data_IF_181079283186
#
_entry.id   IF_181079283186
#
_cell.length_a   1.000
_cell.length_b   1.000
_cell.length_c   1.000
_cell.angle_alpha   90.00
_cell.angle_beta   90.00
_cell.angle_gamma   90.00
#
_symmetry.space_group_name_H-M   'P 1'
#
loop_
_entity.id
_entity.type
_entity.pdbx_description
1 polymer ?
#
# COMPACT_ATOMS: atom_id res chain seq x y z
N UNK A 1 -80.75 3.61 -1.87
CA UNK A 1 -81.32 4.89 -2.78
C UNK A 1 -80.08 5.87 -3.90
N UNK A 2 -80.21 5.58 -4.74
CA UNK A 2 -80.31 6.65 -6.10
C UNK A 2 -80.17 8.13 -6.11
N UNK A 3 -79.18 8.14 -7.04
CA UNK A 3 -79.01 8.15 -8.58
C UNK A 3 -79.18 8.95 -9.13
N UNK A 4 -78.84 9.39 -10.31
CA UNK A 4 -78.58 10.27 -11.51
C UNK A 4 -78.17 11.69 -11.18
N UNK A 5 -77.34 12.02 -12.06
CA UNK A 5 -77.37 12.55 -13.33
C UNK A 5 -77.67 14.06 -14.15
N UNK A 6 -77.57 14.82 -15.03
CA UNK A 6 -76.61 14.53 -15.77
C UNK A 6 -75.72 15.61 -16.97
N UNK A 7 -75.34 15.39 -17.52
CA UNK A 7 -73.95 16.25 -18.44
C UNK A 7 -75.63 17.19 -19.60
N UNK A 8 -75.19 17.62 -20.71
CA UNK A 8 -73.88 18.19 -21.65
C UNK A 8 -73.36 18.89 -22.45
N UNK A 9 -72.59 19.49 -23.25
CA UNK A 9 -72.24 19.82 -24.61
C UNK A 9 -70.91 20.63 -24.99
N UNK A 10 -69.61 20.40 -25.35
CA UNK A 10 -69.33 19.83 -26.89
C UNK A 10 -68.94 20.96 -27.45
N UNK A 11 -67.78 20.74 -28.43
CA UNK A 11 -67.77 21.48 -29.49
C UNK A 11 -65.97 20.54 -29.67
N UNK A 12 -65.60 20.25 -31.52
CA UNK A 12 -65.13 19.29 -31.89
C UNK A 12 -64.21 19.84 -33.18
N UNK A 13 -63.23 18.96 -33.74
CA UNK A 13 -61.98 19.33 -34.11
C UNK A 13 -61.28 19.88 -35.44
N UNK A 14 -60.30 19.50 -35.81
CA UNK A 14 -59.58 18.84 -37.06
C UNK A 14 -58.57 20.17 -37.88
N UNK A 15 -57.89 20.01 -38.97
CA UNK A 15 -57.02 18.54 -39.03
C UNK A 15 -55.62 18.87 -39.03
N UNK A 16 -54.01 17.83 -39.20
CA UNK A 16 -52.85 18.37 -40.07
C UNK A 16 -53.78 16.96 -41.46
N UNK A 17 -52.67 17.23 -42.73
CA UNK A 17 -51.23 16.59 -42.72
C UNK A 17 -50.59 17.55 -43.69
N UNK A 18 -48.86 17.23 -43.68
CA UNK A 18 -48.48 16.11 -44.58
C UNK A 18 -46.73 16.47 -45.25
N UNK A 19 -46.30 15.83 -45.13
CA UNK A 19 -44.52 15.35 -45.58
C UNK A 19 -44.69 15.53 -47.05
N UNK A 20 -43.67 16.16 -47.60
CA UNK A 20 -42.71 15.30 -49.47
C UNK A 20 -41.59 15.87 -49.15
N UNK A 21 -40.61 15.32 -49.45
CA UNK A 21 -39.00 15.54 -49.65
C UNK A 21 -38.93 14.64 -51.84
N UNK A 22 -38.54 14.86 -52.54
CA UNK A 22 -37.45 15.67 -52.71
C UNK A 22 -36.67 16.56 -53.92
N UNK A 23 -35.35 16.95 -54.11
CA UNK A 23 -35.04 16.51 -55.42
C UNK A 23 -33.27 17.63 -55.78
N UNK A 24 -32.46 17.13 -56.18
CA UNK A 24 -31.08 17.16 -56.84
C UNK A 24 -31.31 18.42 -57.89
N UNK A 25 -30.66 19.39 -58.69
CA UNK A 25 -29.17 18.98 -58.74
C UNK A 25 -28.80 20.36 -59.86
N UNK A 26 -27.71 20.67 -59.68
CA UNK A 26 -26.78 21.17 -60.79
C UNK A 26 -26.79 23.06 -60.70
N UNK A 27 -26.00 24.01 -61.11
CA UNK A 27 -24.74 24.20 -61.11
C UNK A 27 -23.86 25.14 -61.31
N UNK A 28 -23.10 25.62 -61.16
CA UNK A 28 -21.97 26.14 -61.96
C UNK A 28 -20.92 26.45 -61.37
N UNK A 29 -19.48 25.69 -61.88
CA UNK A 29 -17.65 26.91 -61.51
C UNK A 29 -17.73 27.21 -63.21
N UNK A 30 -16.73 28.23 -63.10
CA UNK A 30 -15.18 27.74 -63.53
C UNK A 30 -13.90 28.38 -62.63
N UNK A 31 -13.28 27.81 -62.29
CA UNK A 31 -11.75 27.67 -62.64
C UNK A 31 -10.42 28.86 -62.64
N UNK A 32 -9.97 28.23 -61.90
CA UNK A 32 -8.24 28.16 -61.94
C UNK A 32 -7.07 28.95 -61.94
N UNK A 33 -5.91 29.38 -61.25
CA UNK A 33 -5.50 28.03 -61.23
C UNK A 33 -3.86 28.15 -60.18
N UNK A 34 -3.08 27.62 -59.92
CA UNK A 34 -1.71 27.01 -59.45
C UNK A 34 -0.72 28.09 -59.34
N UNK A 35 0.36 27.87 -58.25
CA UNK A 35 2.20 27.74 -58.38
C UNK A 35 1.99 27.87 -56.82
N UNK A 36 2.93 26.49 -56.60
CA UNK A 36 3.55 26.74 -55.32
C UNK A 36 5.09 27.41 -55.57
N UNK A 37 5.67 28.20 -54.69
CA UNK A 37 7.08 27.98 -55.04
C UNK A 37 7.81 27.95 -53.46
N UNK A 38 8.57 27.16 -53.07
CA UNK A 38 9.67 27.14 -52.07
C UNK A 38 10.22 28.28 -51.59
N UNK A 39 10.07 28.27 -50.28
CA UNK A 39 11.03 28.92 -49.33
C UNK A 39 11.38 28.39 -47.81
N UNK A 40 12.69 28.07 -47.96
CA UNK A 40 13.46 27.75 -46.65
C UNK A 40 13.56 28.55 -45.52
N UNK A 41 12.97 28.53 -44.37
CA UNK A 41 13.12 29.58 -43.72
C UNK A 41 14.25 28.72 -42.52
N UNK A 42 14.54 29.44 -41.89
CA UNK A 42 16.34 29.10 -41.36
C UNK A 42 15.82 28.38 -40.20
N UNK A 43 16.53 26.98 -39.63
CA UNK A 43 16.17 26.62 -38.56
C UNK A 43 17.54 27.80 -37.33
N UNK A 44 16.16 28.14 -36.58
CA UNK A 44 16.91 28.69 -35.08
C UNK A 44 17.12 27.48 -34.63
N UNK A 45 18.10 27.11 -33.52
CA UNK A 45 18.23 25.91 -32.94
C UNK A 45 17.67 25.89 -31.82
N UNK A 46 17.22 25.07 -31.16
CA UNK A 46 16.05 25.06 -30.45
C UNK A 46 17.30 24.78 -29.19
N UNK A 47 16.81 25.40 -27.72
CA UNK A 47 17.62 25.53 -26.77
C UNK A 47 17.55 24.11 -26.51
N UNK A 48 19.02 23.53 -26.13
CA UNK A 48 19.79 22.39 -25.29
C UNK A 48 18.86 22.60 -24.06
N UNK A 49 17.69 21.60 -23.54
CA UNK A 49 17.28 21.05 -22.83
C UNK A 49 18.31 20.56 -21.84
N UNK A 50 19.29 20.92 -20.75
CA UNK A 50 19.65 20.31 -20.01
C UNK A 50 18.98 19.21 -19.43
N UNK A 51 19.60 17.98 -18.93
CA UNK A 51 18.28 17.04 -18.45
C UNK A 51 18.75 17.63 -16.95
N UNK A 52 17.78 17.91 -15.80
CA UNK A 52 17.80 18.03 -14.34
C UNK A 52 17.80 16.87 -13.69
N UNK A 53 18.47 16.17 -12.76
CA UNK A 53 19.32 15.73 -12.26
C UNK A 53 17.60 14.31 -11.72
N UNK A 54 15.87 14.54 -11.88
CA UNK A 54 15.16 13.89 -11.05
C UNK A 54 14.81 12.68 -12.04
N UNK A 55 15.53 12.53 -12.52
CA UNK A 55 14.59 11.23 -13.76
C UNK A 55 16.17 9.64 -13.61
N UNK A 56 16.84 9.35 -11.78
CA UNK A 56 17.17 8.36 -11.91
C UNK A 56 16.44 7.86 -10.85
N UNK A 57 15.63 8.05 -10.42
CA UNK A 57 14.65 7.00 -9.40
C UNK A 57 13.25 6.19 -9.94
N UNK A 58 12.72 7.22 -11.20
CA UNK A 58 11.59 6.45 -11.66
C UNK A 58 11.84 5.03 -12.28
N UNK A 59 13.31 4.70 -12.59
CA UNK A 59 13.74 3.39 -13.34
C UNK A 59 14.29 2.07 -12.90
N UNK A 60 14.47 2.49 -11.58
CA UNK A 60 15.06 1.56 -10.44
C UNK A 60 13.69 0.95 -9.92
N UNK A 61 12.98 1.12 -10.08
CA UNK A 61 11.30 0.69 -9.25
C UNK A 61 11.10 -0.37 -10.07
N UNK A 62 11.36 -0.32 -11.81
CA UNK A 62 10.67 -1.39 -12.19
C UNK A 62 11.55 -2.05 -13.27
N UNK A 63 12.78 -2.38 -12.95
CA UNK A 63 14.11 -3.10 -13.54
C UNK A 63 14.52 -4.51 -12.99
N UNK A 64 13.67 -4.83 -11.50
CA UNK A 64 14.47 -5.89 -10.47
C UNK A 64 13.42 -7.24 -10.31
N UNK A 65 12.59 -7.51 -10.94
CA UNK A 65 11.44 -8.33 -10.77
C UNK A 65 12.04 -9.80 -12.07
N UNK A 66 12.97 -10.28 -11.94
CA UNK A 66 13.10 -11.48 -12.94
C UNK A 66 12.92 -13.09 -11.62
N UNK A 67 12.79 -13.87 -11.97
CA UNK A 67 12.87 -15.11 -11.03
C UNK A 67 13.88 -15.32 -10.63
N UNK A 68 14.33 -15.21 -9.86
CA UNK A 68 15.84 -15.56 -9.17
C UNK A 68 16.18 -17.06 -9.25
N UNK A 69 16.28 -18.00 -10.40
CA UNK A 69 16.14 -19.41 -10.21
C UNK A 69 17.65 -19.73 -8.98
N UNK A 70 17.01 -19.93 -8.03
CA UNK A 70 17.90 -20.66 -6.63
C UNK A 70 18.74 -21.61 -7.33
N UNK A 71 20.05 -21.03 -6.77
CA UNK A 71 21.43 -21.98 -7.00
C UNK A 71 21.65 -22.18 -5.52
N UNK A 72 21.48 -23.56 -5.09
CA UNK A 72 22.33 -24.44 -4.24
C UNK A 72 23.51 -23.97 -3.75
N UNK A 73 23.86 -23.29 -2.77
CA UNK A 73 25.50 -23.40 -2.94
C UNK A 73 26.32 -25.17 -2.12
N UNK A 74 27.00 -25.34 -2.69
CA UNK A 74 27.34 -27.15 -2.71
C UNK A 74 27.56 -26.86 -0.52
N UNK A 75 27.37 -28.00 0.25
CA UNK A 75 27.60 -28.43 1.30
C UNK A 75 29.08 -27.82 1.89
N UNK A 76 29.63 -27.06 2.56
CA UNK A 76 30.52 -26.91 3.06
C UNK A 76 30.85 -27.83 4.66
N UNK A 77 31.18 -28.81 4.88
CA UNK A 77 31.41 -29.27 6.12
C UNK A 77 31.46 -28.54 7.16
N UNK A 78 29.95 -29.16 7.76
CA UNK A 78 30.14 -28.47 9.13
C UNK A 78 30.57 -28.51 10.63
N UNK A 79 31.47 -28.43 10.99
CA UNK A 79 32.01 -28.46 12.67
C UNK A 79 30.40 -29.26 13.45
N UNK A 80 30.75 -30.18 13.88
CA UNK A 80 29.72 -30.94 14.73
C UNK A 80 29.84 -30.52 15.73
N UNK A 81 28.75 -29.67 16.08
CA UNK A 81 28.26 -29.18 17.73
C UNK A 81 27.76 -30.48 18.22
N UNK A 82 27.95 -31.35 19.88
CA UNK A 82 27.53 -32.57 20.32
C UNK A 82 26.09 -32.39 20.48
N UNK A 83 25.77 -33.54 20.55
CA UNK A 83 24.37 -33.42 20.37
C UNK A 83 24.30 -34.29 21.84
N UNK A 84 23.49 -32.97 22.91
CA UNK A 84 22.97 -33.27 24.30
C UNK A 84 21.62 -34.50 23.76
N UNK A 85 21.54 -35.87 24.11
CA UNK A 85 21.07 -36.75 24.25
C UNK A 85 19.81 -37.02 25.54
N UNK A 86 18.70 -35.65 25.65
CA UNK A 86 17.95 -36.04 26.51
C UNK A 86 16.64 -36.43 25.63
N UNK A 87 15.97 -37.24 26.09
CA UNK A 87 14.78 -37.74 25.00
C UNK A 87 13.76 -36.99 25.19
N UNK A 88 13.32 -36.28 23.71
CA UNK A 88 12.21 -35.18 23.69
C UNK A 88 10.99 -35.87 23.59
N UNK A 89 10.56 -35.28 24.68
CA UNK A 89 9.05 -35.33 25.07
C UNK A 89 8.52 -35.09 24.10
N UNK A 90 7.72 -36.09 23.35
CA UNK A 90 6.67 -36.67 22.85
C UNK A 90 5.23 -34.82 22.89
N UNK A 91 5.77 -34.14 21.67
CA UNK A 91 5.22 -32.80 21.69
C UNK A 91 3.52 -33.56 21.34
N UNK A 92 2.83 -32.84 22.30
CA UNK A 92 1.23 -33.33 21.81
C UNK A 92 0.80 -33.14 19.91
N UNK A 93 0.26 -34.10 19.39
CA UNK A 93 0.04 -33.81 17.64
C UNK A 93 -1.02 -32.54 17.77
N UNK A 94 -0.06 -31.39 17.77
CA UNK A 94 -1.18 -30.55 17.04
C UNK A 94 -1.91 -30.78 15.77
N UNK A 95 -3.35 -30.96 16.39
CA UNK A 95 -4.36 -30.87 15.55
C UNK A 95 -4.02 -29.67 14.88
N UNK A 96 -4.67 -29.51 13.28
CA UNK A 96 -4.94 -28.18 12.81
C UNK A 96 -5.37 -27.48 13.41
N UNK A 97 -4.68 -26.10 13.43
CA UNK A 97 -5.70 -24.92 14.39
C UNK A 97 -7.01 -24.83 13.62
N UNK A 98 -8.08 -24.90 14.25
CA UNK A 98 -9.11 -24.36 13.98
C UNK A 98 -9.54 -22.42 13.49
N UNK A 99 -10.09 -22.73 12.22
CA UNK A 99 -10.39 -21.00 11.74
C UNK A 99 -11.73 -20.59 11.59
N UNK A 100 -12.12 -19.85 12.80
CA UNK A 100 -13.26 -18.99 12.04
C UNK A 100 -13.04 -17.89 11.04
N UNK A 101 -13.58 -18.24 9.93
CA UNK A 101 -13.75 -17.47 8.53
C UNK A 101 -15.06 -16.80 8.16
N UNK A 102 -15.28 -15.64 7.98
CA UNK A 102 -16.42 -14.79 7.80
C UNK A 102 -16.23 -13.98 6.59
N UNK A 103 -17.25 -14.35 5.64
CA UNK A 103 -17.44 -12.87 4.59
C UNK A 103 -18.63 -11.75 4.47
N UNK A 104 -18.69 -11.20 4.93
CA UNK A 104 -19.74 -9.83 5.14
C UNK A 104 -20.68 -10.54 6.35
N UNK A 105 -19.95 -10.96 7.36
CA UNK A 105 -20.68 -11.51 8.58
C UNK A 105 -20.99 -12.79 8.74
N UNK A 106 -21.20 -13.51 7.15
CA UNK A 106 -21.53 -14.75 7.06
C UNK A 106 -20.43 -15.84 7.01
N UNK A 107 -20.93 -16.86 8.04
CA UNK A 107 -19.92 -17.60 8.18
C UNK A 107 -19.08 -18.38 6.84
N UNK A 108 -18.22 -18.73 6.43
CA UNK A 108 -17.48 -19.50 5.72
C UNK A 108 -16.77 -20.58 6.04
N UNK A 109 -17.09 -21.76 5.57
CA UNK A 109 -17.05 -22.92 5.76
C UNK A 109 -14.97 -23.39 5.77
N UNK A 110 -14.54 -23.67 6.29
CA UNK A 110 -13.10 -24.57 6.36
C UNK A 110 -12.61 -25.23 5.31
N UNK A 111 -14.37 -26.13 4.68
CA UNK A 111 -13.89 -27.20 3.82
C UNK A 111 -13.59 -26.75 2.52
N UNK A 112 -12.41 -27.64 1.83
CA UNK A 112 -11.34 -26.97 0.64
C UNK A 112 -10.17 -26.53 1.02
N UNK A 113 -10.43 -25.24 2.19
CA UNK A 113 -8.81 -24.72 1.99
C UNK A 113 -8.11 -25.30 2.56
N UNK A 114 -6.92 -25.05 1.78
CA UNK A 114 -5.73 -25.59 1.92
C UNK A 114 -4.51 -24.46 2.28
N UNK A 115 -4.93 -23.23 2.08
CA UNK A 115 -3.53 -22.13 2.45
C UNK A 115 -4.25 -21.23 3.08
N UNK A 116 -3.80 -20.67 4.32
CA UNK A 116 -3.89 -19.11 4.77
C UNK A 116 -2.56 -18.90 5.07
N UNK A 117 -2.45 -17.18 4.07
CA UNK A 117 -1.26 -16.56 4.61
C UNK A 117 -1.68 -15.54 5.12
N UNK A 118 -0.99 -14.55 5.72
CA UNK A 118 -1.23 -13.59 6.62
C UNK A 118 0.23 -12.61 6.66
N UNK A 119 0.23 -11.68 5.63
CA UNK A 119 1.82 -10.91 5.38
C UNK A 119 1.44 -9.52 5.99
N UNK A 120 1.83 -9.28 7.10
CA UNK A 120 2.24 -7.58 7.13
C UNK A 120 3.56 -7.25 7.57
N UNK A 121 3.84 -5.88 6.86
CA UNK A 121 5.23 -5.36 7.11
C UNK A 121 4.37 -3.98 7.36
N UNK A 122 6.21 -3.68 8.02
CA UNK A 122 6.04 -1.66 8.34
C UNK A 122 5.83 -1.25 7.02
N UNK A 123 4.59 -0.12 7.54
CA UNK A 123 4.65 1.39 6.58
C UNK A 123 3.57 -0.02 5.06
N UNK A 124 3.25 -0.87 4.95
CA UNK A 124 2.38 -1.60 4.39
C UNK A 124 1.47 -2.39 4.95
N UNK A 125 0.12 -2.26 4.24
CA UNK A 125 -1.24 -2.70 4.49
C UNK A 125 -0.30 -3.78 4.67
N UNK A 126 -1.48 -4.82 5.21
CA UNK A 126 -1.56 -6.48 5.37
C UNK A 126 -2.15 -6.74 4.76
N UNK A 127 -1.80 -7.86 4.11
CA UNK A 127 -2.63 -8.93 3.21
C UNK A 127 -2.74 -10.33 3.80
N UNK A 128 -3.94 -10.66 3.13
CA UNK A 128 -4.34 -11.92 3.64
C UNK A 128 -4.79 -12.74 2.45
N UNK A 129 -4.17 -13.92 2.00
CA UNK A 129 -4.28 -14.62 0.98
C UNK A 129 -5.03 -16.41 1.65
N UNK A 130 -6.21 -16.60 1.20
CA UNK A 130 -6.73 -17.83 1.03
C UNK A 130 -6.86 -18.47 -0.01
N UNK A 131 -6.52 -19.83 0.01
CA UNK A 131 -6.78 -20.61 -1.14
C UNK A 131 -7.27 -22.20 -1.04
N UNK A 132 -8.49 -22.48 -1.62
CA UNK A 132 -9.13 -23.38 -1.60
C UNK A 132 -9.23 -24.42 -3.05
N UNK A 133 -8.96 -25.54 -2.84
CA UNK A 133 -8.53 -26.32 -3.67
C UNK A 133 -9.73 -27.17 -3.78
N UNK A 134 -10.82 -27.48 -5.01
CA UNK A 134 -11.95 -27.79 -5.36
C UNK A 134 -12.68 -27.77 -4.82
N UNK A 135 -13.28 -26.11 -4.04
CA UNK A 135 -14.09 -26.11 -3.46
C UNK A 135 -15.75 -26.69 -3.56
N UNK A 136 -16.32 -27.50 -2.72
CA UNK A 136 -17.36 -27.59 -2.98
C UNK A 136 -18.58 -26.42 -3.29
N UNK A 137 -19.41 -26.49 -4.49
CA UNK A 137 -20.57 -25.70 -4.57
C UNK A 137 -20.37 -24.06 -4.20
N UNK A 138 -21.38 -23.60 -3.53
CA UNK A 138 -21.14 -22.00 -3.99
C UNK A 138 -20.17 -21.08 -3.49
N UNK A 139 -18.55 -21.69 -2.65
CA UNK A 139 -17.83 -20.97 -3.40
C UNK A 139 -17.04 -20.47 -4.63
N UNK A 140 -17.69 -21.71 -5.41
CA UNK A 140 -17.62 -20.94 -6.84
C UNK A 140 -18.77 -20.12 -7.48
N UNK A 141 -18.95 -19.53 -6.50
CA UNK A 141 -19.88 -18.36 -7.18
C UNK A 141 -19.14 -17.10 -6.94
N UNK A 142 -19.07 -16.48 -7.91
CA UNK A 142 -18.41 -15.20 -7.78
C UNK A 142 -19.40 -14.03 -7.36
N UNK A 143 -20.53 -14.77 -6.78
CA UNK A 143 -21.75 -13.63 -6.02
C UNK A 143 -21.45 -13.14 -4.61
N UNK A 144 -20.89 -14.30 -4.03
CA UNK A 144 -20.16 -14.82 -2.07
C UNK A 144 -19.15 -14.03 -2.19
N UNK A 145 -18.25 -14.67 -2.58
CA UNK A 145 -16.52 -13.62 -2.91
C UNK A 145 -16.60 -13.00 -3.29
N UNK A 146 -17.15 -11.56 -3.72
CA UNK A 146 -16.56 -10.60 -4.18
C UNK A 146 -15.46 -9.59 -3.94
N UNK A 147 -15.14 -8.89 -4.70
CA UNK A 147 -14.38 -7.65 -4.29
C UNK A 147 -15.26 -6.73 -3.66
N UNK A 148 -14.88 -6.39 -2.59
CA UNK A 148 -15.46 -5.37 -1.36
C UNK A 148 -16.16 -5.88 -0.69
N UNK A 149 -15.82 -7.23 -0.47
CA UNK A 149 -16.65 -7.92 0.31
C UNK A 149 -16.12 -8.02 1.83
N UNK A 150 -16.59 -7.71 3.07
CA UNK A 150 -15.46 -7.74 3.90
C UNK A 150 -15.21 -8.87 4.86
N UNK A 151 -13.75 -9.12 5.37
CA UNK A 151 -12.99 -10.69 5.59
C UNK A 151 -12.48 -10.47 6.75
N UNK A 152 -13.05 -11.48 7.67
CA UNK A 152 -12.57 -11.54 9.49
C UNK A 152 -12.03 -12.84 9.54
N UNK A 153 -10.94 -12.98 9.36
CA UNK A 153 -10.48 -14.25 10.02
C UNK A 153 -10.01 -14.04 11.58
N UNK A 154 -10.21 -15.25 12.40
CA UNK A 154 -9.73 -15.31 13.38
C UNK A 154 -9.33 -16.89 13.64
N UNK A 155 -8.28 -17.50 14.70
CA UNK A 155 -8.02 -18.51 14.85
C UNK A 155 -9.15 -19.10 16.22
N UNK A 156 -9.37 -20.44 16.26
CA UNK A 156 -10.38 -20.23 17.69
C UNK A 156 -9.48 -21.10 18.69
N UNK A 157 -9.78 -20.42 20.26
CA UNK A 157 -8.98 -20.18 21.32
C UNK A 157 -8.28 -19.29 21.19
N UNK A 158 -8.16 -17.96 20.32
CA UNK A 158 -7.34 -16.77 20.54
C UNK A 158 -8.19 -15.94 20.04
N UNK A 159 -8.23 -14.85 21.09
CA UNK A 159 -9.13 -13.77 21.03
C UNK A 159 -8.98 -12.66 20.35
N UNK A 160 -7.68 -12.22 19.83
CA UNK A 160 -7.35 -11.51 19.09
C UNK A 160 -8.06 -11.95 17.66
N UNK A 161 -8.45 -11.07 16.36
CA UNK A 161 -8.20 -11.22 15.01
C UNK A 161 -7.07 -11.80 14.60
N UNK A 162 -6.98 -12.84 13.50
CA UNK A 162 -5.58 -12.84 13.25
C UNK A 162 -5.82 -12.08 11.71
N UNK A 163 -6.75 -11.51 11.16
CA UNK A 163 -6.73 -10.78 9.92
C UNK A 163 -8.09 -9.90 9.66
N UNK A 164 -8.11 -8.72 9.84
CA UNK A 164 -9.77 -8.28 9.54
C UNK A 164 -9.21 -7.37 8.20
N UNK A 165 -10.09 -6.99 7.22
CA UNK A 165 -10.03 -6.40 5.83
C UNK A 165 -11.31 -6.45 4.64
N UNK A 166 -10.98 -6.21 3.55
CA UNK A 166 -11.65 -6.31 2.43
C UNK A 166 -11.13 -7.48 1.38
N UNK A 167 -11.64 -7.97 0.78
CA UNK A 167 -11.21 -8.38 -0.28
C UNK A 167 -11.10 -7.56 -1.73
N UNK A 168 -10.07 -7.68 -2.56
CA UNK A 168 -9.53 -7.06 -3.18
C UNK A 168 -9.60 -7.84 -4.79
N UNK A 169 -9.55 -9.20 -4.59
CA UNK A 169 -9.17 -10.08 -5.95
C UNK A 169 -9.67 -11.38 -5.29
N UNK A 170 -10.13 -11.96 -6.21
CA UNK A 170 -10.83 -13.39 -6.45
C UNK A 170 -10.12 -13.67 -7.95
N UNK A 171 -9.53 -14.92 -7.66
CA UNK A 171 -8.81 -15.45 -8.67
C UNK A 171 -9.44 -17.49 -9.03
N UNK A 172 -10.38 -17.05 -9.87
CA UNK A 172 -10.12 -18.87 -10.38
C UNK A 172 -9.17 -19.27 -10.77
N UNK A 173 -8.89 -20.55 -11.20
CA UNK A 173 -7.85 -21.16 -11.58
C UNK A 173 -8.14 -21.96 -11.72
N UNK A 174 -7.95 -22.82 -13.19
CA UNK A 174 -8.56 -23.80 -13.33
C UNK A 174 -7.26 -25.06 -14.35
N UNK A 175 -7.12 -26.05 -13.41
CA UNK A 175 -5.94 -27.02 -14.25
C UNK A 175 -6.25 -27.79 -14.75
N UNK A 176 -5.28 -28.57 -15.77
CA UNK A 176 -5.77 -29.38 -16.76
C UNK A 176 -5.70 -30.47 -16.16
N UNK A 177 -5.84 -31.20 -15.09
CA UNK A 177 -6.45 -32.21 -14.90
C UNK A 177 -7.38 -31.87 -14.48
N UNK A 178 -8.36 -31.41 -14.56
CA UNK A 178 -10.11 -30.46 -14.53
C UNK A 178 -9.37 -30.14 -12.77
N UNK A 179 -8.82 -29.77 -12.22
CA UNK A 179 -8.61 -29.17 -10.32
C UNK A 179 -8.66 -27.77 -10.82
N UNK A 180 -9.54 -27.23 -9.63
CA UNK A 180 -10.10 -26.13 -9.36
C UNK A 180 -9.61 -25.22 -8.48
N UNK A 181 -8.87 -24.70 -8.37
CA UNK A 181 -8.44 -23.70 -7.32
C UNK A 181 -9.51 -22.21 -7.41
N UNK A 182 -9.32 -21.57 -6.31
CA UNK A 182 -10.18 -20.26 -5.79
C UNK A 182 -8.93 -19.45 -4.98
N UNK A 183 -8.40 -18.53 -5.24
CA UNK A 183 -7.82 -17.49 -4.55
C UNK A 183 -8.26 -16.31 -4.29
N UNK A 184 -8.58 -16.22 -2.61
CA UNK A 184 -8.82 -15.21 -2.32
C UNK A 184 -7.80 -13.89 -1.44
N UNK A 185 -7.69 -12.68 -2.16
CA UNK A 185 -6.51 -11.66 -1.85
C UNK A 185 -7.58 -10.56 -1.25
N UNK A 186 -7.39 -10.05 0.12
CA UNK A 186 -7.83 -9.49 0.85
C UNK A 186 -6.65 -8.13 1.49
N UNK A 187 -6.83 -7.22 1.65
CA UNK A 187 -5.85 -6.02 2.42
C UNK A 187 -6.78 -5.13 3.63
N UNK A 188 -6.12 -4.79 4.53
CA UNK A 188 -6.76 -3.95 5.74
C UNK A 188 -6.94 -3.08 5.21
N UNK A 189 -8.12 -2.05 5.92
CA UNK A 189 -8.46 -0.86 5.60
C UNK A 189 -7.23 -0.12 5.10
N UNK A 190 -6.23 0.50 5.65
CA UNK A 190 -5.03 1.33 4.84
C UNK A 190 -4.94 0.92 3.36
N UNK A 191 -5.05 -0.55 2.62
CA UNK A 191 -5.01 -0.12 1.15
C UNK A 191 -5.81 0.41 0.51
N UNK A 192 -6.97 1.44 0.99
CA UNK A 192 -7.87 2.35 0.60
C UNK A 192 -7.07 3.45 -0.23
N UNK A 193 -5.98 3.89 0.73
CA UNK A 193 -5.20 4.97 0.93
C UNK A 193 -3.97 5.43 -0.49
N UNK A 194 -4.10 3.81 -1.02
CA UNK A 194 -3.17 3.66 -2.03
C UNK A 194 -3.83 3.57 -3.38
N UNK A 195 -4.97 3.59 -3.09
CA UNK A 195 -6.44 4.38 -4.48
C UNK A 195 -6.40 5.20 -4.87
N UNK A 196 -6.33 6.39 -3.52
CA UNK A 196 -6.76 7.86 -3.60
C UNK A 196 -5.17 8.37 -3.37
N UNK A 197 -6.00 9.60 -4.85
CA UNK A 197 -4.86 10.36 -5.09
C UNK A 197 -5.13 11.87 -5.62
N UNK A 198 -5.32 12.44 -4.57
CA UNK A 198 -6.17 13.88 -4.57
C UNK A 198 -4.89 14.79 -4.15
N UNK A 199 -5.15 16.00 -5.23
CA UNK A 199 -4.21 17.38 -5.24
C UNK A 199 -4.38 17.81 -3.60
N UNK A 200 -4.05 17.72 -2.50
CA UNK A 200 -4.09 18.66 -1.64
C UNK A 200 -3.13 19.33 -0.85
N UNK A 201 -2.71 20.16 0.03
CA UNK A 201 -1.97 20.76 0.57
C UNK A 201 -2.19 20.72 1.86
N UNK A 202 -1.27 19.97 2.80
CA UNK A 202 -1.55 19.93 4.42
C UNK A 202 -1.03 20.64 5.17
N UNK A 203 -1.10 22.31 5.38
CA UNK A 203 -0.43 23.25 5.85
C UNK A 203 -0.30 23.13 7.60
N UNK A 204 0.76 22.89 8.01
CA UNK A 204 1.00 23.26 9.34
C UNK A 204 0.49 22.33 10.24
N UNK A 205 1.20 20.67 9.86
CA UNK A 205 0.43 19.75 10.37
C UNK A 205 1.17 18.86 10.80
N UNK A 206 1.63 17.96 11.97
CA UNK A 206 2.59 16.74 12.39
C UNK A 206 2.31 15.44 11.27
N UNK A 207 3.01 14.84 11.63
CA UNK A 207 3.22 13.15 10.99
C UNK A 207 1.92 12.47 11.42
N UNK A 208 1.64 12.96 13.15
CA UNK A 208 0.19 11.87 13.62
C UNK A 208 -0.98 12.64 13.02
N UNK A 209 -1.23 13.70 12.97
CA UNK A 209 -1.79 14.55 12.59
C UNK A 209 -2.51 14.16 11.02
N UNK A 210 -1.49 14.27 10.37
CA UNK A 210 -1.58 14.41 9.26
C UNK A 210 -2.10 12.52 8.80
N UNK A 211 -1.93 11.82 9.36
CA UNK A 211 -2.26 9.93 9.91
C UNK A 211 -3.83 10.13 10.52
N UNK A 212 -3.68 10.80 11.21
CA UNK A 212 -5.15 10.75 11.72
C UNK A 212 -6.34 11.63 10.78
N UNK A 213 -5.82 12.31 10.17
CA UNK A 213 -6.62 13.16 8.83
C UNK A 213 -6.78 11.81 8.20
N UNK A 214 -6.00 10.89 7.38
CA UNK A 214 -5.97 10.26 5.84
C UNK A 214 -7.02 8.59 6.99
N UNK A 215 -6.96 8.66 8.08
CA UNK A 215 -7.14 7.30 8.47
C UNK A 215 -8.35 7.58 9.13
N UNK A 216 -9.26 8.23 8.88
CA UNK A 216 -10.77 8.70 9.71
C UNK A 216 -11.22 8.32 8.06
N UNK A 217 -10.63 8.55 7.25
CA UNK A 217 -11.25 8.65 6.24
C UNK A 217 -11.39 7.09 5.53
N UNK A 218 -10.72 6.09 5.97
CA UNK A 218 -10.55 4.95 5.78
C UNK A 218 -11.16 3.95 7.12
N UNK A 219 -11.34 4.95 7.74
CA UNK A 219 -12.69 4.28 9.33
C UNK A 219 -11.55 3.63 10.30
N UNK A 220 -10.54 4.20 10.12
CA UNK A 220 -9.11 3.80 11.14
C UNK A 220 -9.22 4.58 12.08
N UNK A 221 -8.71 4.32 13.66
CA UNK A 221 -8.30 4.78 14.72
C UNK A 221 -6.92 5.20 14.63
N UNK A 222 -6.20 6.29 14.76
CA UNK A 222 -4.98 6.36 15.13
C UNK A 222 -4.17 6.52 16.65
N UNK A 223 -3.51 5.71 16.63
CA UNK A 223 -2.56 5.57 18.24
C UNK A 223 -0.94 6.18 17.78
N UNK A 224 -0.28 6.81 18.25
CA UNK A 224 0.86 7.14 18.16
C UNK A 224 1.95 7.45 19.29
N UNK A 225 3.30 6.65 18.87
CA UNK A 225 4.34 6.88 19.82
C UNK A 225 4.80 8.22 20.04
N UNK A 226 5.21 9.50 18.97
CA UNK A 226 5.08 10.29 18.55
C UNK A 226 4.57 11.18 17.73
N UNK A 227 4.43 12.29 18.11
CA UNK A 227 3.40 13.16 16.91
C UNK A 227 4.54 13.37 15.67
N UNK A 228 5.48 13.66 15.99
CA UNK A 228 6.66 14.08 15.22
C UNK A 228 6.60 15.33 14.89
N UNK A 229 8.13 16.54 14.59
CA UNK A 229 7.83 17.34 13.87
C UNK A 229 6.21 18.26 13.26
N UNK A 230 6.11 19.58 13.57
CA UNK A 230 5.35 19.65 12.74
C UNK A 230 5.76 20.59 11.26
N UNK A 231 5.24 20.23 10.35
CA UNK A 231 5.74 20.31 9.02
C UNK A 231 4.72 21.84 8.49
N UNK A 232 5.23 22.44 8.33
CA UNK A 232 4.72 23.80 7.67
C UNK A 232 3.75 23.71 6.31
N UNK A 233 4.26 22.67 5.60
CA UNK A 233 3.53 22.55 4.58
C UNK A 233 3.88 21.19 4.17
N UNK A 234 2.87 20.18 3.85
CA UNK A 234 3.20 19.27 2.98
C UNK A 234 2.21 19.38 1.56
N UNK A 235 2.61 19.14 0.70
CA UNK A 235 2.06 19.11 -0.76
C UNK A 235 1.71 17.63 -1.39
N UNK A 236 0.86 16.81 -1.41
CA UNK A 236 0.62 15.61 -2.39
C UNK A 236 0.66 15.95 -3.69
N UNK A 237 1.54 15.79 -4.39
CA UNK A 237 2.22 16.22 -6.04
C UNK A 237 2.37 14.83 -6.51
N UNK A 238 1.35 14.60 -7.30
CA UNK A 238 1.29 12.77 -7.99
C UNK A 238 1.42 11.75 -7.22
N UNK A 239 1.53 11.89 -5.79
CA UNK A 239 1.80 10.48 -5.25
C UNK A 239 0.25 10.21 -4.34
N UNK A 240 0.19 8.79 -4.14
CA UNK A 240 -1.24 8.14 -3.38
C UNK A 240 -1.08 8.84 -1.83
N UNK A 241 -2.11 8.89 -1.45
CA UNK A 241 -2.47 9.21 0.33
C UNK A 241 -1.55 8.73 0.84
N UNK A 242 -1.44 7.30 0.54
CA UNK A 242 -0.45 6.07 1.45
C UNK A 242 0.82 6.55 0.97
N UNK A 243 1.60 7.03 0.21
CA UNK A 243 2.85 7.31 -0.26
C UNK A 243 3.12 8.38 0.24
N UNK A 244 2.66 9.35 0.19
CA UNK A 244 2.91 10.89 1.38
C UNK A 244 2.52 10.88 2.74
N UNK A 245 2.12 9.82 3.06
CA UNK A 245 1.66 9.41 4.60
C UNK A 245 3.08 8.77 4.92
N UNK A 246 3.63 7.61 4.04
CA UNK A 246 4.67 6.86 4.59
C UNK A 246 5.99 7.85 4.52
N UNK A 247 5.87 8.61 3.45
CA UNK A 247 7.28 9.82 3.08
C UNK A 247 7.23 10.41 4.41
N UNK A 248 6.21 11.03 5.28
CA UNK A 248 5.91 11.79 5.82
C UNK A 248 6.50 11.06 7.49
N UNK A 249 5.74 9.81 7.46
CA UNK A 249 6.26 9.17 8.82
C UNK A 249 7.85 8.40 8.53
N UNK A 250 8.42 8.43 7.33
CA UNK A 250 10.13 8.05 7.41
C UNK A 250 11.30 9.07 8.41
N UNK A 251 10.46 10.14 7.50
CA UNK A 251 11.63 10.98 7.94
C UNK A 251 11.48 12.08 9.03
N UNK A 252 10.25 11.04 10.16
CA UNK A 252 10.11 11.66 11.57
C UNK A 252 10.51 10.18 12.38
N UNK A 253 11.14 9.21 11.67
CA UNK A 253 11.20 7.83 12.07
C UNK A 253 10.23 6.83 12.35
N UNK A 254 9.27 7.50 11.93
CA UNK A 254 8.10 6.70 12.45
C UNK A 254 7.45 5.50 11.48
N UNK A 255 6.75 4.41 11.58
CA UNK A 255 6.29 3.82 10.72
C UNK A 255 4.82 3.55 11.33
N UNK A 256 3.78 2.41 10.35
CA UNK A 256 2.27 2.13 10.48
C UNK A 256 2.72 1.14 10.38
N UNK A 257 1.38 0.26 11.55
CA UNK A 257 0.74 -1.10 11.09
C UNK A 257 -0.52 -0.92 11.85
N UNK A 258 -1.79 -1.45 11.13
CA UNK A 258 -2.68 -1.51 11.42
C UNK A 258 -3.01 -2.90 12.11
N UNK A 259 -4.04 -2.49 13.21
CA UNK A 259 -4.23 -3.77 14.00
C UNK A 259 -6.06 -3.21 14.97
N UNK A 260 -6.82 -4.38 15.22
CA UNK A 260 -7.75 -3.95 15.30
C UNK A 260 -8.62 -2.62 15.32
N UNK A 261 -8.51 -2.17 13.80
CA UNK A 261 -9.24 -1.16 13.66
C UNK A 261 -8.34 0.20 13.87
N UNK A 262 -7.34 -0.21 14.46
CA UNK A 262 -6.39 1.11 14.81
C UNK A 262 -4.89 1.23 13.99
N UNK A 263 -4.58 2.56 13.77
CA UNK A 263 -3.30 2.63 12.48
C UNK A 263 -2.44 2.91 13.79
N UNK A 264 -1.83 2.18 14.13
CA UNK A 264 -0.27 1.84 15.35
C UNK A 264 0.78 2.95 14.28
N UNK A 265 1.47 4.07 14.64
CA UNK A 265 2.41 5.00 14.32
C UNK A 265 3.31 4.44 15.41
N UNK A 266 4.88 3.45 15.38
CA UNK A 266 5.80 3.15 15.84
C UNK A 266 6.94 3.54 15.36
N UNK A 267 7.83 3.93 16.71
CA UNK A 267 9.14 3.49 16.47
C UNK A 267 9.76 2.17 16.01
N UNK A 268 11.12 1.43 15.53
CA UNK A 268 11.72 0.86 15.95
C UNK A 268 12.14 0.40 17.14
N UNK A 269 11.48 0.52 18.30
CA UNK A 269 11.98 0.07 19.61
C UNK A 269 10.87 -0.72 19.62
N UNK A 270 9.43 -0.77 18.74
CA UNK A 270 8.72 -1.62 18.46
C UNK A 270 7.69 -1.39 20.06
N UNK A 271 6.75 -2.06 19.95
CA UNK A 271 5.47 -2.40 20.59
C UNK A 271 5.22 -3.00 21.28
N UNK A 272 4.58 -2.90 22.74
CA UNK A 272 4.21 -3.97 23.78
C UNK A 272 5.88 -4.40 24.39
N UNK A 273 5.66 -5.77 25.42
CA UNK A 273 6.70 -6.12 26.07
C UNK A 273 7.82 -6.60 24.97
N UNK A 274 8.99 -7.00 25.56
CA UNK A 274 10.15 -8.13 24.57
C UNK A 274 9.32 -9.73 24.96
N UNK A 275 9.11 -10.19 24.19
CA UNK A 275 9.22 -11.66 24.33
C UNK A 275 10.13 -12.59 23.77
N UNK A 276 10.50 -13.45 24.77
CA UNK A 276 11.63 -13.91 24.81
C UNK A 276 11.59 -15.62 24.03
N UNK A 277 12.36 -15.46 22.67
CA UNK A 277 12.25 -16.17 22.03
C UNK A 277 13.54 -17.43 22.35
N UNK A 278 13.72 -18.64 22.30
CA UNK A 278 14.37 -19.65 23.08
C UNK A 278 14.49 -20.34 21.69
N UNK A 279 15.59 -20.72 20.82
CA UNK A 279 15.92 -21.66 19.61
C UNK A 279 15.42 -23.21 20.24
N UNK A 280 14.86 -23.96 19.09
CA UNK A 280 14.55 -25.23 19.56
C UNK A 280 13.14 -25.23 20.75
N UNK A 281 13.13 -24.33 21.18
CA UNK A 281 11.74 -24.12 22.20
C UNK A 281 10.71 -23.52 21.60
N UNK A 282 10.49 -22.23 21.85
CA UNK A 282 9.32 -21.35 21.63
C UNK A 282 9.80 -20.50 19.72
N UNK A 283 11.35 -20.89 19.52
CA UNK A 283 11.69 -20.63 18.16
C UNK A 283 12.02 -21.87 17.43
N UNK A 284 11.40 -22.08 16.06
CA UNK A 284 11.97 -23.51 15.42
C UNK A 284 12.94 -23.05 14.48
N UNK A 285 13.21 -21.70 13.93
CA UNK A 285 13.86 -21.59 12.98
C UNK A 285 14.56 -20.09 12.83
N UNK A 286 16.20 -20.15 12.86
CA UNK A 286 16.17 -18.49 13.06
C UNK A 286 17.31 -18.36 11.58
N UNK A 287 17.28 -17.68 10.98
CA UNK A 287 18.22 -16.66 10.22
C UNK A 287 18.61 -15.83 10.43
N UNK A 288 20.04 -15.28 10.86
CA UNK A 288 20.65 -14.08 11.26
C UNK A 288 21.85 -13.66 10.08
N UNK A 289 21.44 -12.31 9.75
CA UNK A 289 22.54 -12.10 8.92
C UNK A 289 23.18 -10.34 9.70
N UNK A 290 24.70 -10.03 9.47
CA UNK A 290 25.01 -9.22 9.48
C UNK A 290 25.29 -8.22 8.47
N UNK A 291 25.09 -7.38 8.10
CA UNK A 291 25.36 -6.34 6.90
C UNK A 291 25.76 -4.93 7.52
N UNK A 292 26.90 -4.58 7.42
CA UNK A 292 28.09 -3.50 7.48
C UNK A 292 27.71 -2.21 6.55
N UNK A 293 26.97 -2.63 5.43
CA UNK A 293 26.77 -1.34 4.14
C UNK A 293 26.07 -0.43 4.87
N UNK A 294 25.11 -0.23 5.66
CA UNK A 294 24.71 0.89 5.78
C UNK A 294 24.81 1.53 7.70
N UNK A 295 25.57 0.71 7.91
CA UNK A 295 25.87 1.15 9.33
C UNK A 295 27.12 2.41 9.07
N UNK A 296 26.39 3.41 10.31
CA UNK A 296 27.46 4.61 10.76
C UNK A 296 27.15 4.68 11.84
N UNK A 297 28.28 5.76 12.41
CA UNK A 297 27.97 5.96 13.90
C UNK A 297 27.38 7.34 13.84
N UNK A 298 27.60 8.14 12.97
CA UNK A 298 26.86 9.28 13.14
C UNK A 298 26.01 9.73 11.28
N UNK A 299 24.88 10.51 11.30
CA UNK A 299 24.37 11.05 10.28
C UNK A 299 24.23 12.49 10.70
N UNK A 300 24.33 13.33 9.72
CA UNK A 300 24.44 14.84 9.59
C UNK A 300 23.46 15.22 8.58
N UNK A 301 22.53 16.24 8.43
CA UNK A 301 21.68 16.48 7.49
C UNK A 301 21.72 18.07 7.43
N UNK A 302 22.60 18.60 6.46
CA UNK A 302 22.54 19.94 6.09
C UNK A 302 21.29 20.23 5.64
N UNK A 303 20.57 21.46 5.71
CA UNK A 303 19.68 22.67 5.11
C UNK A 303 19.96 23.69 4.77
N UNK A 304 18.94 24.56 3.86
CA UNK A 304 19.50 25.69 4.04
C UNK A 304 17.82 27.08 4.30
N UNK A 305 17.93 27.69 4.98
CA UNK A 305 17.22 28.41 5.60
C UNK A 305 17.13 30.02 4.45
N UNK A 306 16.19 30.19 3.59
CA UNK A 306 16.47 31.05 2.56
C UNK A 306 15.72 32.46 3.11
N UNK A 307 14.80 32.30 4.12
CA UNK A 307 14.70 33.74 4.71
C UNK A 307 16.03 34.51 6.03
N UNK A 308 16.70 33.31 6.30
CA UNK A 308 17.78 34.19 7.20
C UNK A 308 19.18 34.12 6.45
N UNK A 309 18.97 33.34 5.40
CA UNK A 309 20.35 32.88 4.67
C UNK A 309 21.57 32.09 5.34
N UNK A 310 21.02 31.13 5.55
CA UNK A 310 21.83 30.41 6.87
C UNK A 310 21.83 28.87 6.76
N UNK A 311 22.93 28.42 6.87
CA UNK A 311 22.54 26.73 6.82
C UNK A 311 22.42 26.01 7.84
N UNK A 312 21.53 25.20 7.76
CA UNK A 312 21.14 24.40 9.73
C UNK A 312 21.83 23.15 9.39
N UNK A 313 21.94 22.88 10.52
CA UNK A 313 22.83 21.18 10.79
C UNK A 313 22.27 20.56 11.58
N UNK A 314 21.78 19.70 11.06
CA UNK A 314 21.23 18.35 12.03
C UNK A 314 22.26 17.56 12.24
N UNK A 315 21.98 16.88 13.29
CA UNK A 315 23.17 15.26 13.47
C UNK A 315 22.65 14.18 14.78
N UNK A 316 22.72 13.44 14.21
CA UNK A 316 21.97 12.23 14.91
C UNK A 316 23.12 11.07 15.16
N UNK A 317 23.61 10.51 16.62
CA UNK A 317 24.47 9.45 17.24
C UNK A 317 23.87 8.48 17.82
N UNK A 318 22.92 8.21 17.59
CA UNK A 318 22.19 6.96 18.30
C UNK A 318 20.94 6.37 17.39
N UNK A 319 20.71 5.49 17.25
CA UNK A 319 19.72 4.79 16.92
C UNK A 319 17.98 5.09 17.24
N UNK A 320 17.69 5.57 16.67
CA UNK A 320 16.03 5.82 17.26
C UNK A 320 15.48 3.64 17.37
N UNK A 321 16.34 2.81 17.32
CA UNK A 321 16.07 1.74 17.50
C UNK A 321 15.72 0.91 19.45
N UNK A 322 15.15 0.63 19.81
CA UNK A 322 15.24 -0.32 21.20
C UNK A 322 15.77 -1.35 21.34
N UNK A 323 16.94 -1.36 20.39
CA UNK A 323 17.77 -3.07 20.28
C UNK A 323 19.70 -2.34 20.29
N UNK A 324 19.75 -2.85 21.00
CA UNK A 324 21.56 -2.58 21.37
C UNK A 324 21.74 -4.28 20.70
N UNK A 325 22.51 -4.42 19.83
CA UNK A 325 23.11 -5.44 18.90
C UNK A 325 24.71 -5.48 19.53
N UNK A 326 25.66 -6.70 19.99
CA UNK A 326 26.92 -6.36 20.17
C UNK A 326 27.18 -7.18 19.06
N UNK A 327 28.23 -5.70 18.69
CA UNK A 327 28.83 -6.29 16.72
C UNK A 327 29.48 -4.87 16.96
N UNK A 328 30.66 -5.40 16.35
CA UNK A 328 32.41 -4.84 15.86
C UNK A 328 31.45 -4.83 14.13
N UNK A 329 30.92 -4.16 13.93
CA UNK A 329 31.11 -3.82 12.85
C UNK A 329 31.54 -2.42 12.06
N UNK A 330 32.45 -2.85 11.01
CA UNK A 330 33.21 -1.31 10.44
C UNK A 330 32.21 -1.07 9.54
N UNK A 331 31.60 0.08 9.95
CA UNK A 331 31.03 0.62 8.67
C UNK A 331 31.64 2.42 8.48
N UNK A 332 31.03 3.30 7.72
CA UNK A 332 31.49 4.30 7.82
C UNK A 332 31.60 5.07 8.90
N UNK A 333 32.51 6.12 9.48
CA UNK A 333 32.39 6.55 10.74
C UNK A 333 31.32 8.04 10.22
N UNK A 334 30.96 8.73 9.36
CA UNK A 334 29.66 9.14 8.90
C UNK A 334 29.04 8.87 7.63
N UNK A 335 28.04 9.62 7.66
CA UNK A 335 26.68 9.88 6.59
C UNK A 335 26.09 11.15 6.60
N UNK A 336 26.43 12.07 5.15
CA UNK A 336 25.92 13.23 5.31
C UNK A 336 24.94 13.18 4.60
N UNK A 337 23.82 13.99 4.34
CA UNK A 337 22.62 14.17 3.53
C UNK A 337 22.49 15.79 3.34
N UNK A 338 22.28 16.25 2.10
CA UNK A 338 21.92 17.60 1.79
C UNK A 338 20.51 17.95 1.26
N UNK A 339 19.86 18.53 1.98
CA UNK A 339 18.33 18.54 1.46
C UNK A 339 18.28 19.78 1.19
N UNK A 340 17.75 20.58 -0.23
CA UNK A 340 17.87 21.18 -0.59
C UNK A 340 16.85 22.58 0.08
N UNK A 341 16.14 22.47 0.67
CA UNK A 341 15.36 23.57 1.51
C UNK A 341 14.99 23.06 2.82
N UNK A 342 15.67 23.52 3.55
CA UNK A 342 15.42 23.14 5.31
C UNK A 342 14.45 24.31 5.38
N UNK A 343 12.68 24.52 5.08
CA UNK A 343 12.12 25.42 5.53
C UNK A 343 11.30 25.26 6.76
N UNK A 344 12.27 26.05 7.62
CA UNK A 344 11.66 26.72 8.90
C UNK A 344 10.86 25.23 9.81
N UNK A 345 11.57 24.27 10.14
CA UNK A 345 11.34 23.10 11.61
C UNK A 345 11.00 24.38 13.04
N UNK A 346 10.23 25.00 13.01
CA UNK A 346 9.95 25.76 14.30
C UNK A 346 9.41 25.27 15.43
N UNK A 347 9.50 24.17 16.07
CA UNK A 347 9.26 23.25 16.90
C UNK A 347 10.47 23.59 18.07
N UNK A 348 10.43 24.42 19.01
CA UNK A 348 10.90 24.37 20.19
C UNK A 348 11.32 23.26 20.95
N UNK A 349 12.75 22.78 21.19
CA UNK A 349 13.35 21.60 21.55
C UNK A 349 13.05 21.86 22.90
N UNK A 350 11.69 20.75 23.87
CA UNK A 350 12.35 19.99 24.74
C UNK A 350 13.08 20.15 25.60
N UNK A 351 13.61 21.10 26.93
CA UNK A 351 14.33 21.49 27.75
C UNK A 351 14.72 19.74 28.82
#
# INVERSE_FOLDING_TARGET
>A
MAGGGGAPAARRPGPAPGRVRPGRDAARRPRHPHAGRRRRTRRHGAPRQLPGPERRLARELEGGRGPERHRRPPPHAADRVPAAAGRRPVRPLQTLPRLRLALDGEALGEAALSEVRVSQALSLPGQCELVFRDPPGGLADPLRARPGARLDLAVEGHAAALFQGEVTAVEHVFEADAGREVRLRAYDPSHRLRKRQTIRVHVRVTARELAAELAREVGLAVEAAADGPQHEWIVQHHDSDLAMLVEALERCGLFYTVRDGVMHLLTLDGLGDPLPLELGRTLLEARLEMNADGACRDVQVAGWDPVRAQTYLGRAAAARSGREIPGRLAGAERRSFVDQAAHDQLGRAPG
#
